data_IF_678638961573
#
_entry.id   IF_678638961573
#
_cell.length_a   1.000
_cell.length_b   1.000
_cell.length_c   1.000
_cell.angle_alpha   90.00
_cell.angle_beta   90.00
_cell.angle_gamma   90.00
#
_symmetry.space_group_name_H-M   'P 1'
#
loop_
_entity.id
_entity.type
_entity.pdbx_description
1 polymer ?
#
# COMPACT_ATOMS: atom_id res chain seq x y z
N UNK A 1 -19.05 -18.02 -1.45
CA UNK A 1 -18.97 -16.56 -1.22
C UNK A 1 -18.38 -16.81 0.36
N UNK A 2 -19.65 -16.88 0.82
CA UNK A 2 -20.17 -17.38 2.71
C UNK A 2 -19.36 -17.93 3.09
N UNK A 3 -18.90 -19.28 2.48
CA UNK A 3 -18.16 -20.55 3.36
C UNK A 3 -16.74 -20.30 2.77
N UNK A 4 -16.18 -19.15 2.53
CA UNK A 4 -15.03 -18.68 2.27
C UNK A 4 -14.66 -17.57 2.68
N UNK A 5 -15.55 -16.75 3.24
CA UNK A 5 -15.41 -15.84 4.18
C UNK A 5 -15.26 -15.91 5.10
N UNK A 6 -15.82 -16.88 5.85
CA UNK A 6 -15.28 -17.34 7.67
C UNK A 6 -13.78 -17.47 7.77
N UNK A 7 -13.11 -18.76 6.79
CA UNK A 7 -12.01 -18.32 7.20
C UNK A 7 -10.80 -17.51 7.03
N UNK A 8 -11.29 -16.57 5.74
CA UNK A 8 -10.50 -15.21 5.49
C UNK A 8 -10.87 -14.39 6.76
N UNK A 9 -11.75 -14.02 7.18
CA UNK A 9 -11.90 -13.59 8.80
C UNK A 9 -11.24 -13.97 9.92
N UNK A 10 -11.23 -14.97 10.30
CA UNK A 10 -10.55 -15.97 10.71
C UNK A 10 -9.16 -15.38 10.94
N UNK A 11 -8.40 -15.40 9.70
CA UNK A 11 -6.89 -14.99 9.34
C UNK A 11 -7.09 -13.99 9.67
N UNK A 12 -7.53 -13.08 9.22
CA UNK A 12 -7.77 -11.34 9.37
C UNK A 12 -7.72 -10.81 10.84
N UNK A 13 -8.59 -11.61 11.69
CA UNK A 13 -9.03 -11.52 13.08
C UNK A 13 -7.64 -11.79 14.22
N UNK A 14 -6.95 -12.79 13.64
CA UNK A 14 -5.45 -13.82 14.01
C UNK A 14 -4.91 -12.22 13.88
N UNK A 15 -4.67 -11.83 12.31
CA UNK A 15 -3.52 -10.45 12.10
C UNK A 15 -4.05 -9.50 13.53
N UNK A 16 -5.34 -9.18 13.04
CA UNK A 16 -5.53 -7.73 13.95
C UNK A 16 -5.64 -8.30 15.39
N UNK A 17 -5.65 -9.74 15.94
CA UNK A 17 -5.42 -9.18 17.34
C UNK A 17 -4.05 -9.39 17.47
N UNK A 18 -2.57 -10.04 17.26
CA UNK A 18 -1.87 -9.70 17.50
C UNK A 18 -1.06 -8.86 16.91
N UNK A 19 -1.63 -7.47 15.92
CA UNK A 19 -0.99 -6.29 15.90
C UNK A 19 -1.84 -5.47 16.42
N UNK A 20 -3.15 -5.38 17.55
CA UNK A 20 -3.58 -4.36 18.48
C UNK A 20 -4.19 -4.95 19.17
N UNK A 21 -4.04 -5.96 20.03
CA UNK A 21 -4.71 -6.76 20.76
C UNK A 21 -6.38 -6.78 21.19
N UNK A 22 -6.95 -6.46 19.66
CA UNK A 22 -8.14 -6.34 20.15
C UNK A 22 -8.74 -7.40 19.08
N UNK A 23 -10.13 -8.03 19.67
CA UNK A 23 -10.78 -8.71 18.90
C UNK A 23 -12.00 -8.39 18.50
N UNK A 24 -11.93 -8.09 17.28
CA UNK A 24 -12.60 -7.54 16.14
C UNK A 24 -14.30 -8.74 16.00
N UNK A 25 -14.92 -8.34 16.81
CA UNK A 25 -16.26 -9.61 16.72
C UNK A 25 -16.75 -9.74 15.30
N UNK A 26 -16.62 -11.53 15.15
CA UNK A 26 -17.05 -11.68 13.51
C UNK A 26 -18.79 -11.50 13.18
N UNK A 27 -19.24 -10.16 13.72
CA UNK A 27 -20.55 -9.67 13.40
C UNK A 27 -20.56 -9.59 11.50
N UNK A 28 -21.10 -10.34 11.10
CA UNK A 28 -21.43 -10.00 9.45
C UNK A 28 -22.54 -9.40 9.86
N UNK A 29 -22.03 -7.83 9.05
CA UNK A 29 -23.47 -7.76 8.95
C UNK A 29 -24.43 -8.38 7.80
N UNK A 30 -25.66 -8.86 8.15
CA UNK A 30 -26.14 -9.58 7.29
C UNK A 30 -27.48 -8.56 6.31
N UNK A 31 -27.51 -7.41 6.53
CA UNK A 31 -28.21 -6.75 5.83
C UNK A 31 -27.32 -6.01 4.37
N UNK A 32 -26.02 -5.35 5.23
CA UNK A 32 -25.13 -5.80 4.24
C UNK A 32 -24.57 -6.38 2.88
N UNK A 33 -24.54 -7.60 3.16
CA UNK A 33 -24.38 -8.69 2.80
C UNK A 33 -25.63 -8.99 1.62
N UNK A 34 -26.73 -8.87 2.14
CA UNK A 34 -28.13 -8.80 1.26
C UNK A 34 -28.41 -8.08 0.23
N UNK A 35 -27.85 -6.69 0.81
CA UNK A 35 -27.70 -5.50 -0.21
C UNK A 35 -26.40 -6.05 -1.55
N UNK A 36 -25.81 -6.38 -1.10
CA UNK A 36 -24.73 -6.62 -1.84
C UNK A 36 -25.20 -7.85 -2.91
N UNK A 37 -25.68 -8.95 -2.47
CA UNK A 37 -26.56 -9.88 -2.83
C UNK A 37 -27.46 -9.38 -3.92
N UNK A 38 -28.49 -8.56 -3.45
CA UNK A 38 -29.67 -8.21 -4.27
C UNK A 38 -28.81 -6.96 -5.42
N UNK A 39 -27.72 -6.39 -4.90
CA UNK A 39 -27.30 -5.36 -6.17
C UNK A 39 -26.65 -6.58 -7.07
N UNK A 40 -25.83 -7.47 -6.92
CA UNK A 40 -25.50 -8.24 -8.14
C UNK A 40 -26.41 -8.91 -8.42
N UNK A 41 -27.23 -9.22 -8.35
CA UNK A 41 -28.55 -9.99 -8.75
C UNK A 41 -29.52 -8.92 -9.56
N UNK A 42 -29.59 -7.90 -9.32
CA UNK A 42 -30.45 -6.64 -10.03
C UNK A 42 -29.30 -6.34 -11.71
N UNK A 43 -28.07 -6.20 -10.95
CA UNK A 43 -27.13 -6.18 -12.41
C UNK A 43 -27.25 -7.36 -13.35
N UNK A 44 -27.09 -8.68 -12.95
CA UNK A 44 -27.22 -9.28 -13.78
C UNK A 44 -28.44 -9.64 -14.68
N UNK A 45 -29.51 -9.33 -14.15
CA UNK A 45 -30.88 -9.29 -14.30
C UNK A 45 -30.91 -8.20 -15.66
N UNK A 46 -30.45 -7.17 -14.90
CA UNK A 46 -30.22 -5.48 -16.07
C UNK A 46 -29.49 -6.41 -17.34
N UNK A 47 -28.51 -7.23 -17.12
CA UNK A 47 -27.46 -7.33 -18.37
C UNK A 47 -28.24 -8.17 -19.14
N UNK A 48 -29.16 -9.17 -18.39
CA UNK A 48 -29.95 -10.15 -19.02
C UNK A 48 -30.95 -9.82 -20.06
N UNK A 49 -31.52 -8.48 -19.22
CA UNK A 49 -32.77 -7.90 -20.12
C UNK A 49 -32.10 -7.17 -21.28
N UNK A 50 -30.94 -6.59 -20.98
CA UNK A 50 -30.21 -6.28 -22.34
C UNK A 50 -30.05 -6.95 -22.90
N UNK A 51 -29.47 -8.07 -23.32
CA UNK A 51 -28.73 -8.74 -24.16
C UNK A 51 -30.23 -9.58 -24.98
N UNK A 52 -31.75 -9.83 -23.87
CA UNK A 52 -32.39 -10.48 -24.37
C UNK A 52 -33.63 -9.77 -25.50
N UNK A 53 -33.10 -8.20 -25.36
CA UNK A 53 -33.47 -7.19 -26.05
C UNK A 53 -33.34 -7.23 -27.46
N UNK A 54 -32.55 -8.17 -27.60
CA UNK A 54 -31.68 -8.28 -29.12
C UNK A 54 -32.18 -9.77 -30.23
N UNK A 55 -33.05 -10.16 -29.28
CA UNK A 55 -33.24 -11.63 -29.29
C UNK A 55 -34.97 -11.52 -29.83
N UNK A 56 -35.66 -9.95 -29.46
CA UNK A 56 -37.09 -9.89 -30.03
C UNK A 56 -36.61 -9.58 -31.38
N UNK A 57 -35.87 -9.20 -32.01
CA UNK A 57 -35.04 -8.85 -33.38
C UNK A 57 -35.16 -9.68 -34.36
N UNK A 58 -34.74 -11.32 -33.87
CA UNK A 58 -34.45 -12.38 -34.63
C UNK A 58 -35.98 -12.91 -35.19
N UNK A 59 -36.20 -12.79 -36.40
CA UNK A 59 -37.15 -13.48 -37.20
C UNK A 59 -37.05 -14.74 -36.93
N UNK A 60 -38.43 -15.41 -36.57
CA UNK A 60 -38.44 -16.89 -36.87
C UNK A 60 -37.39 -17.57 -38.40
N UNK A 61 -37.88 -16.76 -39.28
CA UNK A 61 -37.35 -17.84 -40.67
C UNK A 61 -35.91 -17.36 -40.49
N UNK A 62 -35.02 -16.65 -39.81
CA UNK A 62 -33.52 -16.70 -39.47
C UNK A 62 -33.62 -17.82 -38.63
N UNK A 63 -34.16 -18.16 -37.39
CA UNK A 63 -33.98 -19.28 -36.90
C UNK A 63 -33.59 -20.23 -37.28
N UNK A 64 -34.82 -20.51 -38.05
CA UNK A 64 -34.85 -21.66 -38.76
C UNK A 64 -34.30 -22.40 -39.65
N UNK A 65 -33.81 -21.42 -40.71
CA UNK A 65 -32.75 -21.47 -41.64
C UNK A 65 -31.33 -21.29 -41.13
N UNK A 66 -30.66 -21.56 -39.82
CA UNK A 66 -29.54 -21.78 -39.50
C UNK A 66 -29.02 -20.64 -39.66
N UNK A 67 -29.48 -19.73 -39.42
CA UNK A 67 -28.61 -18.48 -39.93
C UNK A 67 -27.81 -17.72 -39.43
N UNK A 68 -26.32 -18.41 -39.61
CA UNK A 68 -25.10 -17.97 -39.43
C UNK A 68 -24.53 -17.22 -40.75
N UNK A 69 -24.13 -16.28 -40.71
CA UNK A 69 -23.79 -15.06 -41.71
C UNK A 69 -22.30 -16.11 -42.17
N UNK A 70 -21.95 -16.40 -43.20
CA UNK A 70 -20.46 -16.52 -43.65
C UNK A 70 -19.84 -15.94 -43.47
N UNK A 71 -18.37 -16.80 -42.60
CA UNK A 71 -17.59 -15.83 -42.06
C UNK A 71 -16.35 -15.06 -42.87
N UNK A 72 -17.11 -13.93 -43.08
CA UNK A 72 -16.68 -13.03 -43.95
C UNK A 72 -14.48 -12.75 -43.53
N UNK A 73 -13.58 -13.26 -44.25
CA UNK A 73 -12.65 -13.18 -44.28
C UNK A 73 -12.10 -11.65 -45.13
N UNK A 74 -12.19 -10.80 -43.61
CA UNK A 74 -11.67 -9.50 -43.83
C UNK A 74 -10.58 -9.54 -44.93
N UNK A 75 -10.80 -8.81 -46.34
CA UNK A 75 -9.81 -8.34 -47.55
C UNK A 75 -8.61 -7.41 -46.79
N UNK A 76 -8.23 -6.88 -45.61
CA UNK A 76 -6.98 -6.35 -45.15
C UNK A 76 -6.25 -6.72 -44.24
N UNK A 77 -6.09 -7.70 -44.50
CA UNK A 77 -4.94 -8.58 -44.21
C UNK A 77 -4.26 -9.68 -45.23
N UNK A 78 -3.72 -9.33 -46.06
CA UNK A 78 -2.75 -10.45 -47.14
C UNK A 78 -1.42 -11.10 -46.86
N UNK A 79 -2.05 -12.21 -45.61
CA UNK A 79 -0.72 -13.10 -45.12
C UNK A 79 -1.10 -14.27 -46.05
N UNK A 80 0.21 -14.65 -46.67
CA UNK A 80 0.37 -15.56 -47.68
C UNK A 80 -0.15 -16.86 -46.82
N UNK A 81 -1.33 -18.10 -46.92
CA UNK A 81 -2.04 -18.74 -47.02
C UNK A 81 -0.89 -20.36 -47.79
N UNK A 82 0.56 -20.13 -48.01
CA UNK A 82 1.31 -21.20 -48.39
C UNK A 82 2.75 -21.19 -47.09
N UNK A 83 2.68 -22.30 -46.98
CA UNK A 83 3.92 -22.79 -46.38
C UNK A 83 3.93 -23.58 -45.07
N UNK A 84 5.45 -23.55 -44.17
CA UNK A 84 5.27 -24.49 -42.91
C UNK A 84 4.78 -24.06 -41.79
N UNK A 85 4.16 -22.54 -42.12
CA UNK A 85 3.41 -21.91 -40.84
C UNK A 85 1.95 -21.86 -40.96
N UNK A 86 1.37 -22.92 -41.72
CA UNK A 86 -0.16 -22.34 -41.91
C UNK A 86 -0.62 -22.31 -41.17
N UNK A 87 -1.08 -23.30 -40.13
CA UNK A 87 -1.67 -22.90 -38.89
C UNK A 87 -1.79 -21.76 -38.16
N UNK A 88 -0.51 -21.22 -38.00
CA UNK A 88 -0.41 -20.02 -37.16
C UNK A 88 -0.97 -19.04 -37.99
N UNK A 89 -1.06 -18.59 -39.55
CA UNK A 89 -1.48 -17.91 -40.37
C UNK A 89 -3.26 -17.57 -39.98
N UNK A 90 -3.56 -19.05 -39.75
CA UNK A 90 -5.00 -19.51 -39.80
C UNK A 90 -5.84 -18.77 -38.73
N UNK A 91 -4.33 -19.01 -37.64
CA UNK A 91 -5.15 -18.70 -36.10
C UNK A 91 -5.20 -17.13 -35.84
N UNK A 92 -4.43 -16.40 -36.39
CA UNK A 92 -4.38 -15.25 -36.62
C UNK A 92 -5.34 -14.82 -37.53
N UNK A 93 -5.60 -14.96 -38.69
CA UNK A 93 -6.71 -14.67 -39.45
C UNK A 93 -8.14 -14.89 -39.05
N UNK A 94 -7.99 -15.55 -38.17
CA UNK A 94 -9.75 -16.25 -37.66
C UNK A 94 -9.64 -15.32 -36.10
N UNK A 95 -8.54 -15.19 -35.62
CA UNK A 95 -8.51 -13.98 -34.50
C UNK A 95 -8.93 -12.72 -34.70
N UNK A 96 -8.26 -12.66 -35.98
CA UNK A 96 -8.76 -11.04 -36.22
C UNK A 96 -10.31 -11.14 -36.69
N UNK A 97 -10.47 -11.85 -37.30
CA UNK A 97 -12.27 -11.88 -37.88
C UNK A 97 -13.43 -11.69 -36.70
N UNK A 98 -12.89 -12.53 -35.69
CA UNK A 98 -13.98 -12.92 -34.56
C UNK A 98 -13.19 -12.02 -33.39
N UNK A 99 -12.86 -10.33 -33.39
CA UNK A 99 -11.98 -10.05 -32.28
C UNK A 99 -13.22 -9.63 -31.22
N UNK A 100 -14.57 -9.41 -31.94
CA UNK A 100 -15.41 -9.22 -30.53
C UNK A 100 -15.51 -10.30 -29.28
N UNK A 101 -15.56 -11.33 -30.06
CA UNK A 101 -15.65 -13.16 -29.34
C UNK A 101 -14.42 -13.45 -28.32
N UNK A 102 -13.43 -12.73 -28.65
CA UNK A 102 -12.31 -12.64 -27.48
C UNK A 102 -11.99 -11.32 -26.75
N UNK A 103 -12.58 -10.11 -27.23
CA UNK A 103 -13.05 -8.98 -26.99
C UNK A 103 -13.44 -9.06 -24.79
N UNK A 104 -14.02 -10.39 -24.88
CA UNK A 104 -14.12 -10.19 -23.07
C UNK A 104 -13.19 -11.16 -22.29
N UNK A 105 -12.44 -11.93 -23.14
CA UNK A 105 -11.36 -12.23 -22.23
C UNK A 105 -10.10 -11.69 -22.46
N UNK A 106 -9.66 -10.94 -23.19
CA UNK A 106 -8.85 -10.09 -23.44
C UNK A 106 -9.29 -8.75 -22.08
N UNK A 107 -10.45 -8.44 -21.57
CA UNK A 107 -10.23 -7.43 -21.19
C UNK A 107 -10.55 -7.80 -19.65
N UNK A 108 -11.04 -9.20 -19.22
CA UNK A 108 -10.97 -9.62 -17.71
C UNK A 108 -9.27 -10.52 -17.64
N UNK A 109 -8.65 -10.45 -18.67
CA UNK A 109 -7.30 -10.60 -18.29
C UNK A 109 -6.16 -9.42 -18.23
N UNK A 110 -6.71 -8.31 -19.03
CA UNK A 110 -5.90 -7.06 -18.61
C UNK A 110 -6.57 -6.62 -17.24
N UNK A 111 -7.43 -6.49 -16.92
CA UNK A 111 -7.95 -6.68 -15.54
C UNK A 111 -7.33 -7.37 -14.00
N UNK A 112 -7.20 -8.23 -14.49
CA UNK A 112 -6.57 -9.19 -13.42
C UNK A 112 -4.91 -9.34 -13.38
N UNK A 113 -4.40 -9.06 -14.32
CA UNK A 113 -3.14 -8.44 -14.84
C UNK A 113 -3.00 -7.17 -14.41
N UNK A 114 -3.59 -6.18 -14.35
CA UNK A 114 -3.37 -4.60 -14.05
C UNK A 114 -3.45 -5.10 -12.10
N UNK A 115 -4.62 -5.65 -11.50
CA UNK A 115 -4.35 -6.24 -10.23
C UNK A 115 -3.48 -7.08 -9.59
N UNK A 116 -3.11 -7.89 -10.40
CA UNK A 116 -2.01 -8.59 -9.46
C UNK A 116 -0.32 -7.58 -9.73
N UNK A 117 -0.69 -6.35 -10.37
CA UNK A 117 0.71 -5.74 -10.80
C UNK A 117 0.26 -4.80 -9.24
N UNK A 118 -0.30 -4.51 -9.56
CA UNK A 118 -1.00 -3.26 -8.39
C UNK A 118 -0.42 -3.92 -6.89
N UNK A 119 -1.13 -5.00 -6.56
CA UNK A 119 -0.86 -5.96 -5.58
C UNK A 119 0.83 -6.16 -5.61
N UNK A 120 1.33 -6.90 -6.45
CA UNK A 120 2.99 -6.23 -5.93
C UNK A 120 3.69 -5.26 -5.65
N UNK A 121 2.83 -4.25 -6.37
CA UNK A 121 3.46 -2.86 -5.82
C UNK A 121 3.53 -2.52 -4.64
N UNK A 122 2.22 -2.97 -4.16
CA UNK A 122 2.19 -2.45 -2.64
C UNK A 122 2.60 -3.15 -1.94
N UNK A 123 3.00 -4.72 -2.23
CA UNK A 123 3.83 -5.49 -1.48
C UNK A 123 5.30 -5.16 -1.63
N UNK A 124 5.57 -4.66 -2.72
CA UNK A 124 7.23 -4.31 -2.73
C UNK A 124 7.24 -2.77 -1.77
N UNK A 125 6.68 -2.02 -1.68
CA UNK A 125 6.31 -0.79 -1.06
C UNK A 125 6.35 -0.56 0.43
N UNK A 126 5.71 -1.86 1.14
CA UNK A 126 5.57 -2.42 2.48
C UNK A 126 6.91 -3.26 2.63
N UNK A 127 7.71 -4.00 1.88
CA UNK A 127 9.28 -4.94 1.86
C UNK A 127 10.14 -3.84 1.97
N UNK A 128 9.64 -2.07 1.95
CA UNK A 128 11.19 -1.14 1.50
C UNK A 128 11.48 -0.77 3.12
N UNK A 129 12.45 -0.46 3.44
CA UNK A 129 13.35 -0.52 4.22
C UNK A 129 12.94 1.44 4.52
N UNK A 130 12.65 2.27 3.41
CA UNK A 130 12.34 3.36 3.20
C UNK A 130 10.81 3.44 3.96
N UNK A 131 10.08 2.37 3.90
CA UNK A 131 8.75 2.47 4.01
C UNK A 131 8.55 3.65 5.36
N UNK A 132 8.95 3.03 6.44
CA UNK A 132 8.96 4.21 7.52
C UNK A 132 9.11 5.45 7.58
N UNK A 133 9.96 5.43 7.02
CA UNK A 133 10.58 7.04 6.84
C UNK A 133 9.78 7.66 5.45
N UNK A 134 9.01 6.86 5.07
CA UNK A 134 8.37 7.11 4.08
C UNK A 134 6.78 8.27 4.38
N UNK A 135 6.23 6.71 5.62
CA UNK A 135 5.21 7.27 5.99
C UNK A 135 4.85 8.34 7.22
N UNK A 136 6.06 8.42 8.28
CA UNK A 136 5.96 8.79 9.37
C UNK A 136 7.01 10.22 9.44
N UNK A 137 7.75 10.38 8.28
CA UNK A 137 8.12 11.14 8.00
C UNK A 137 9.65 11.23 9.31
N UNK A 138 9.98 10.48 9.51
CA UNK A 138 11.42 9.89 10.39
C UNK A 138 12.44 10.15 9.73
N UNK A 139 13.74 10.81 9.94
CA UNK A 139 15.25 10.56 9.28
C UNK A 139 15.18 9.33 9.44
N UNK A 140 16.17 9.14 8.43
CA UNK A 140 16.72 7.86 7.91
C UNK A 140 17.51 7.61 9.24
N UNK A 141 17.51 6.04 9.79
CA UNK A 141 18.76 5.77 10.87
C UNK A 141 18.98 4.93 10.92
N UNK A 142 19.83 4.01 11.00
CA UNK A 142 20.51 2.44 11.01
C UNK A 142 20.38 1.61 12.60
N UNK A 143 20.32 2.36 13.71
CA UNK A 143 20.55 1.68 15.00
C UNK A 143 19.02 2.89 15.57
N UNK A 144 18.45 2.64 16.78
CA UNK A 144 17.27 2.96 17.64
C UNK A 144 17.81 2.52 19.42
N UNK A 145 18.12 3.40 20.09
CA UNK A 145 18.76 3.04 21.53
C UNK A 145 18.32 3.39 22.06
N UNK A 146 17.59 2.87 23.48
CA UNK A 146 16.77 3.47 24.82
C UNK A 146 17.47 3.35 26.04
N UNK A 147 18.14 4.34 26.68
CA UNK A 147 18.63 4.36 27.84
C UNK A 147 17.89 4.41 29.17
N UNK A 148 18.46 3.95 30.37
CA UNK A 148 18.06 4.51 31.79
C UNK A 148 18.98 5.62 32.28
N UNK A 149 20.07 5.84 31.56
CA UNK A 149 21.16 6.89 32.17
C UNK A 149 21.94 6.75 31.54
N UNK A 150 22.79 8.38 31.49
CA UNK A 150 23.69 8.78 30.49
C UNK A 150 24.57 8.31 30.48
N UNK A 151 25.56 7.71 31.38
CA UNK A 151 26.58 6.45 31.53
C UNK A 151 26.54 5.36 30.49
N UNK A 152 25.32 4.61 31.03
CA UNK A 152 25.46 3.92 29.82
C UNK A 152 25.17 4.00 28.13
N UNK A 153 24.38 5.21 28.06
CA UNK A 153 24.40 5.79 26.56
C UNK A 153 26.16 6.14 26.27
N UNK A 154 26.50 7.16 27.27
CA UNK A 154 27.99 7.47 26.52
C UNK A 154 28.78 5.96 26.17
N UNK A 155 28.62 4.94 27.29
CA UNK A 155 29.62 3.40 27.38
C UNK A 155 29.34 2.99 25.98
N UNK A 156 27.90 2.75 25.05
CA UNK A 156 27.57 1.89 23.86
C UNK A 156 27.94 3.31 22.99
N UNK A 157 27.86 4.90 23.40
CA UNK A 157 28.19 5.69 22.36
C UNK A 157 29.58 5.11 21.51
N UNK A 158 30.77 5.34 22.81
CA UNK A 158 31.47 4.44 22.76
C UNK A 158 31.91 3.35 22.14
N UNK A 159 31.59 2.28 21.99
CA UNK A 159 31.03 0.84 21.28
C UNK A 159 30.96 1.55 20.11
N UNK A 160 30.25 2.15 19.67
CA UNK A 160 29.32 2.52 18.34
C UNK A 160 30.70 3.38 17.80
N UNK A 161 31.03 4.58 18.22
CA UNK A 161 32.51 5.19 17.41
C UNK A 161 33.94 4.21 17.59
N UNK A 162 33.96 3.24 18.31
CA UNK A 162 35.02 2.23 18.09
C UNK A 162 34.64 1.51 16.53
N UNK A 163 33.77 1.44 15.76
CA UNK A 163 33.23 1.08 14.81
C UNK A 163 32.62 1.65 13.47
N UNK A 164 32.20 2.83 13.77
CA UNK A 164 32.12 3.68 12.53
C UNK A 164 31.54 4.66 13.07
N UNK A 165 31.65 5.91 11.96
CA UNK A 165 31.36 7.81 13.08
C UNK A 165 29.59 7.20 12.69
N UNK A 166 28.99 8.06 13.14
CA UNK A 166 27.86 8.22 13.67
C UNK A 166 27.30 9.75 13.73
N UNK A 167 25.87 9.89 13.06
CA UNK A 167 25.15 10.81 13.43
C UNK A 167 23.92 10.98 14.70
N UNK A 168 23.65 11.41 15.60
CA UNK A 168 22.96 10.99 16.82
C UNK A 168 21.42 12.03 16.72
N UNK A 169 20.76 12.10 16.58
CA UNK A 169 19.53 12.67 16.96
C UNK A 169 18.53 12.25 18.31
N UNK A 170 17.93 12.57 18.50
CA UNK A 170 16.31 11.91 19.73
C UNK A 170 15.47 12.35 19.23
N UNK A 171 14.24 11.41 18.69
CA UNK A 171 13.16 11.37 18.64
C UNK A 171 12.41 11.55 20.03
N UNK A 172 11.34 13.15 19.58
CA UNK A 172 10.64 12.88 20.95
C UNK A 172 9.46 13.43 20.21
N UNK A 173 8.31 13.23 20.77
CA UNK A 173 7.05 13.47 20.41
C UNK A 173 6.32 13.46 21.84
N UNK A 174 4.90 14.48 21.69
CA UNK A 174 4.62 14.88 22.82
C UNK A 174 2.54 15.61 22.37
N UNK A 175 1.81 14.80 23.27
CA UNK A 175 0.11 15.30 22.89
C UNK A 175 0.58 16.84 23.30
N UNK A 176 0.32 17.78 22.53
CA UNK A 176 0.01 19.21 22.65
C UNK A 176 -1.02 19.91 22.40
N UNK A 177 -1.90 21.24 22.71
CA UNK A 177 -3.00 21.53 22.17
C UNK A 177 -2.32 22.84 21.08
N UNK A 178 -3.34 22.58 19.91
CA UNK A 178 -3.13 23.26 18.85
C UNK A 178 -4.32 23.93 18.53
N UNK A 179 -4.32 25.05 18.85
CA UNK A 179 -5.68 25.96 18.60
C UNK A 179 -6.81 25.12 19.78
N UNK A 180 -6.30 24.91 20.89
CA UNK A 180 -7.29 24.06 21.88
C UNK A 180 -8.13 22.69 21.07
N UNK A 181 -7.39 22.48 20.27
CA UNK A 181 -7.35 20.74 20.27
C UNK A 181 -6.31 19.71 20.03
N UNK A 182 -6.33 18.60 20.66
CA UNK A 182 -4.90 18.14 21.51
C UNK A 182 -4.53 17.31 20.25
N UNK A 183 -3.65 17.25 19.57
CA UNK A 183 -2.57 16.84 18.80
C UNK A 183 -1.40 16.15 19.22
N UNK A 184 -0.98 15.04 18.30
CA UNK A 184 0.46 14.61 18.50
C UNK A 184 1.58 16.14 18.02
N UNK A 185 2.88 15.56 18.33
CA UNK A 185 4.06 16.89 18.21
C UNK A 185 4.93 16.13 18.03
N UNK A 186 5.54 16.43 17.00
CA UNK A 186 6.88 16.13 16.94
C UNK A 186 7.94 17.24 17.44
N UNK A 187 9.21 16.96 18.13
CA UNK A 187 9.94 17.72 18.33
C UNK A 187 11.15 17.64 17.61
N UNK A 188 11.16 18.35 17.01
CA UNK A 188 12.56 18.60 15.52
C UNK A 188 13.93 18.91 16.26
N UNK A 189 14.87 18.29 16.54
CA UNK A 189 16.31 18.19 17.16
C UNK A 189 16.98 19.24 16.19
N UNK A 190 16.93 18.68 14.99
CA UNK A 190 17.38 19.59 13.64
C UNK A 190 16.67 19.05 12.14
N UNK A 191 17.07 20.34 11.19
CA UNK A 191 16.34 20.76 10.38
C UNK A 191 16.06 19.53 9.06
N UNK A 192 16.87 18.30 9.17
CA UNK A 192 16.97 17.30 8.05
C UNK A 192 15.79 15.91 8.98
N UNK A 193 15.42 16.74 9.80
CA UNK A 193 14.88 15.45 10.21
C UNK A 193 13.35 15.52 9.90
N UNK A 194 13.26 16.03 9.05
CA UNK A 194 11.37 15.97 8.24
C UNK A 194 11.68 15.92 6.80
N UNK A 195 11.81 14.56 6.07
CA UNK A 195 12.32 14.78 4.92
C UNK A 195 11.07 15.14 3.91
N UNK A 196 9.73 14.65 4.13
CA UNK A 196 8.68 14.42 3.31
C UNK A 196 7.72 16.40 3.32
N UNK A 197 8.40 17.32 2.94
CA UNK A 197 8.07 18.71 2.74
C UNK A 197 7.92 18.60 1.63
N UNK A 198 6.17 19.33 2.13
CA UNK A 198 5.40 19.89 0.64
C UNK A 198 5.82 20.75 0.05
N UNK A 199 5.19 22.17 0.82
CA UNK A 199 4.93 23.70 0.92
C UNK A 199 6.15 24.05 1.92
N UNK A 200 6.97 25.22 1.59
CA UNK A 200 7.75 25.99 2.97
C UNK A 200 8.90 25.20 2.73
N UNK A 201 8.90 25.06 3.83
CA UNK A 201 10.38 24.96 4.74
C UNK A 201 10.35 24.16 6.18
N UNK A 202 11.05 23.54 6.56
CA UNK A 202 11.22 22.73 7.88
C UNK A 202 11.51 24.52 8.86
N UNK A 203 11.15 23.33 9.95
CA UNK A 203 11.19 25.10 11.42
C UNK A 203 12.53 24.80 11.56
N UNK A 204 13.19 26.40 11.23
CA UNK A 204 14.45 26.68 11.98
C UNK A 204 14.42 27.57 12.99
N UNK A 205 13.35 27.88 13.30
CA UNK A 205 13.07 29.37 14.27
C UNK A 205 12.56 28.83 15.63
N UNK A 206 12.87 29.70 17.05
CA UNK A 206 11.95 28.81 18.05
C UNK A 206 9.92 29.40 18.22
N UNK A 207 9.76 29.90 17.11
CA UNK A 207 8.20 30.22 16.74
C UNK A 207 7.46 29.76 15.53
N UNK A 208 8.33 28.65 14.89
CA UNK A 208 8.39 28.23 13.79
C UNK A 208 7.58 26.91 14.15
N UNK A 209 6.55 26.17 13.69
CA UNK A 209 6.45 24.94 13.54
C UNK A 209 5.83 24.83 11.94
N UNK A 210 5.56 23.36 11.89
CA UNK A 210 5.28 22.08 10.41
C UNK A 210 3.72 21.04 10.88
N UNK A 211 2.81 21.62 9.91
CA UNK A 211 1.57 20.88 10.11
C UNK A 211 1.28 20.28 8.60
N UNK A 212 0.71 19.10 9.36
CA UNK A 212 0.54 18.20 8.05
C UNK A 212 -0.74 19.13 7.00
N UNK A 213 -0.91 17.93 5.81
CA UNK A 213 -1.93 18.54 4.69
C UNK A 213 -3.12 18.34 5.39
N UNK A 214 -3.42 17.15 6.47
CA UNK A 214 -4.54 17.59 6.94
C UNK A 214 -4.97 18.10 7.63
N UNK A 215 -4.29 18.35 8.66
CA UNK A 215 -4.03 19.82 9.74
C UNK A 215 -4.43 20.97 8.71
N UNK A 216 -3.92 21.05 7.83
CA UNK A 216 -3.64 22.20 6.88
C UNK A 216 -5.15 22.26 6.19
N UNK A 217 -5.73 21.77 5.83
CA UNK A 217 -7.08 21.60 5.34
C UNK A 217 -7.99 21.60 6.00
N UNK A 218 -8.08 20.78 7.38
CA UNK A 218 -9.17 20.98 8.66
C UNK A 218 -9.10 22.48 9.18
N UNK A 219 -7.80 23.28 9.25
CA UNK A 219 -8.30 24.44 9.77
C UNK A 219 -8.31 25.32 9.11
N UNK A 220 -8.30 25.42 7.83
CA UNK A 220 -7.97 26.17 6.66
C UNK A 220 -6.67 27.19 7.04
N UNK A 221 -5.33 26.40 7.07
CA UNK A 221 -3.81 26.66 7.41
C UNK A 221 -3.29 27.00 5.70
N UNK A 222 -2.34 27.70 5.57
CA UNK A 222 -1.51 27.99 4.80
C UNK A 222 -0.08 28.25 5.57
N UNK A 223 0.82 28.39 4.83
CA UNK A 223 2.13 28.43 4.95
C UNK A 223 2.54 29.88 5.02
N UNK A 224 2.75 30.40 6.48
CA UNK A 224 2.77 31.90 7.13
C UNK A 224 1.33 32.28 7.93
N UNK A 225 0.78 31.39 7.99
CA UNK A 225 -0.34 31.62 9.27
C UNK A 225 -0.02 31.12 10.18
N UNK A 226 -0.54 32.10 11.65
CA UNK A 226 0.06 31.64 12.88
C UNK A 226 -1.27 30.81 13.86
N UNK A 227 -0.55 29.85 14.91
CA UNK A 227 -1.26 29.17 15.17
C UNK A 227 -0.77 29.45 16.78
N UNK A 228 -1.77 29.12 17.83
CA UNK A 228 -1.36 28.35 19.20
C UNK A 228 -1.00 27.22 19.36
N UNK A 229 0.27 27.17 19.95
CA UNK A 229 0.70 26.12 20.72
C UNK A 229 0.44 26.15 22.06
N UNK A 230 0.07 25.34 22.82
CA UNK A 230 -0.27 25.48 24.09
C UNK A 230 0.23 24.11 24.93
N UNK A 231 1.23 23.95 26.00
CA UNK A 231 1.79 23.38 26.66
C UNK A 231 1.46 23.31 28.47
N UNK A 232 0.13 22.54 29.06
CA UNK A 232 0.15 23.14 30.41
C UNK A 232 -0.62 24.49 30.64
N UNK A 233 -0.31 25.43 30.79
CA UNK A 233 -0.48 26.31 31.02
C UNK A 233 0.19 27.78 30.58
N UNK A 234 1.22 27.28 29.31
CA UNK A 234 1.61 28.22 29.00
C UNK A 234 1.14 28.62 27.10
N UNK A 235 0.90 29.24 26.86
CA UNK A 235 0.91 29.33 25.09
C UNK A 235 1.62 30.40 24.23
N UNK A 236 2.09 29.76 23.71
CA UNK A 236 2.83 30.66 22.19
C UNK A 236 2.43 30.58 20.74
N UNK A 237 2.61 31.67 20.27
CA UNK A 237 2.00 31.65 18.93
C UNK A 237 3.41 31.56 17.96
N UNK A 238 3.31 30.22 17.21
CA UNK A 238 3.89 29.97 16.20
C UNK A 238 3.36 30.67 14.78
N UNK A 239 4.37 30.58 13.81
CA UNK A 239 4.08 30.46 12.44
C UNK A 239 4.27 29.48 11.38
N UNK A 240 3.43 28.81 10.78
CA UNK A 240 3.62 27.75 10.13
C UNK A 240 4.64 27.62 9.23
N UNK A 241 5.96 26.84 8.97
CA UNK A 241 6.89 27.10 7.98
C UNK A 241 6.84 26.36 7.06
N UNK A 242 5.72 25.51 7.67
CA UNK A 242 5.99 24.51 6.16
C UNK A 242 4.76 23.54 6.22
N UNK A 243 4.26 22.77 5.12
CA UNK A 243 3.37 21.58 5.10
C UNK A 243 4.17 20.17 4.86
N UNK A 244 4.15 19.27 5.63
CA UNK A 244 4.76 17.70 5.83
C UNK A 244 4.29 16.72 5.48
N UNK A 245 4.29 15.99 5.07
CA UNK A 245 3.38 14.67 5.34
C UNK A 245 4.09 13.86 6.11
N UNK A 246 3.01 12.75 6.95
CA UNK A 246 3.38 12.10 7.90
C UNK A 246 1.80 11.13 8.36
N UNK A 247 1.77 10.12 8.49
CA UNK A 247 0.71 9.17 9.00
C UNK A 247 0.36 8.76 10.47
N UNK A 248 1.16 9.46 10.81
CA UNK A 248 0.83 9.39 12.71
C UNK A 248 -0.45 10.42 12.86
N UNK A 249 -0.79 9.61 13.89
CA UNK A 249 -2.28 10.33 13.86
C UNK A 249 -3.07 10.09 12.70
N UNK A 250 -2.96 9.49 12.16
CA UNK A 250 -3.94 9.38 10.59
C UNK A 250 -3.87 10.75 10.06
N UNK A 251 -2.65 11.23 9.91
CA UNK A 251 -2.15 12.27 9.27
C UNK A 251 -2.76 13.76 10.48
N UNK A 252 -3.14 13.52 11.30
CA UNK A 252 -3.96 14.61 12.56
C UNK A 252 -2.22 14.89 12.91
N UNK A 253 -1.20 15.85 12.65
CA UNK A 253 -0.12 15.90 13.30
C UNK A 253 0.54 17.08 13.02
N UNK A 254 1.50 17.60 14.33
CA UNK A 254 2.22 19.10 13.53
C UNK A 254 3.70 18.52 14.54
N UNK A 255 4.58 19.54 13.80
CA UNK A 255 6.05 19.40 14.29
C UNK A 255 6.09 21.13 14.68
N UNK A 256 7.56 20.70 16.00
CA UNK A 256 8.04 22.15 16.43
C UNK A 256 9.43 21.63 16.26
N UNK A 257 10.30 23.02 16.79
CA UNK A 257 11.95 22.67 16.94
C UNK A 257 12.00 22.60 18.51
N UNK A 258 12.70 21.90 18.85
CA UNK A 258 13.41 21.84 20.06
C UNK A 258 13.64 23.19 20.91
N UNK A 259 14.02 23.90 20.36
CA UNK A 259 14.28 24.96 21.01
C UNK A 259 12.74 26.28 21.09
N UNK A 260 12.04 25.68 20.62
CA UNK A 260 10.22 25.83 20.38
C UNK A 260 10.02 25.32 21.89
N UNK A 261 10.17 24.27 21.55
CA UNK A 261 9.42 23.28 23.15
C UNK A 261 9.76 23.70 24.11
N UNK A 262 11.35 24.04 24.50
CA UNK A 262 11.88 24.05 25.56
C UNK A 262 11.73 25.43 25.90
N UNK A 263 10.93 26.33 25.57
CA UNK A 263 10.61 27.53 25.95
C UNK A 263 9.52 27.28 26.04
N UNK A 264 8.46 26.57 25.58
CA UNK A 264 7.03 26.24 26.60
C UNK A 264 7.82 25.64 27.65
N UNK A 265 8.41 24.77 28.01
CA UNK A 265 8.40 24.09 29.09
C UNK A 265 9.25 24.99 30.11
N UNK A 266 9.64 26.27 29.96
CA UNK A 266 10.48 26.85 30.69
C UNK A 266 9.71 27.73 31.43
N UNK A 267 9.11 28.38 30.74
CA UNK A 267 7.33 29.37 31.47
C UNK A 267 6.76 28.90 32.32
N UNK A 268 6.45 27.08 32.20
CA UNK A 268 5.58 26.21 33.21
C UNK A 268 6.01 26.37 34.26
N UNK A 269 7.68 26.07 34.29
CA UNK A 269 8.33 26.34 35.43
C UNK A 269 8.50 27.61 36.57
N UNK A 270 8.70 28.68 35.66
CA UNK A 270 8.27 29.73 35.66
C UNK A 270 6.91 30.21 36.89
N UNK A 271 5.86 29.78 36.17
CA UNK A 271 4.53 30.03 36.30
C UNK A 271 3.97 29.12 38.00
N UNK A 272 4.63 27.73 38.62
CA UNK A 272 4.42 27.47 39.31
C UNK A 272 5.27 27.72 40.84
N UNK A 273 6.23 28.78 40.64
CA UNK A 273 6.57 29.50 42.19
C UNK A 273 5.61 30.32 42.96
N UNK A 274 4.63 30.50 42.09
CA UNK A 274 3.33 31.69 42.63
C UNK A 274 1.91 31.30 43.64
N UNK A 275 1.65 29.68 43.81
CA UNK A 275 0.61 29.15 43.97
C UNK A 275 0.96 28.13 44.98
N UNK A 276 1.02 28.13 46.65
CA UNK A 276 1.07 26.94 47.28
C UNK A 276 -0.38 25.84 46.63
N UNK A 277 0.22 24.72 46.35
CA UNK A 277 -0.96 23.65 46.58
C UNK A 277 -0.88 22.67 45.15
N UNK A 278 -0.17 22.29 44.59
CA UNK A 278 -0.17 21.68 43.64
C UNK A 278 0.92 20.23 43.74
N UNK A 279 0.16 19.12 43.34
CA UNK A 279 0.31 17.88 43.43
C UNK A 279 1.65 18.01 42.90
N UNK A 280 2.43 17.32 43.26
CA UNK A 280 4.05 16.68 42.79
C UNK A 280 3.44 15.95 41.91
N UNK A 281 3.42 16.09 40.83
CA UNK A 281 4.17 15.12 39.46
C UNK A 281 5.37 14.64 39.58
N UNK A 282 5.69 13.49 39.68
CA UNK A 282 6.88 12.79 39.77
C UNK A 282 7.56 13.02 38.55
N UNK A 283 7.68 13.95 38.25
CA UNK A 283 8.40 14.14 36.63
C UNK A 283 9.83 14.04 36.00
N UNK A 284 10.96 13.90 36.50
CA UNK A 284 11.97 13.85 36.78
C UNK A 284 12.64 12.63 36.77
N UNK A 285 11.56 11.46 37.08
CA UNK A 285 12.18 10.33 36.42
C UNK A 285 11.38 9.94 35.43
N UNK A 286 10.23 10.63 34.64
CA UNK A 286 9.89 10.00 33.94
C UNK A 286 10.37 10.64 32.50
N UNK A 287 11.06 11.27 32.35
CA UNK A 287 11.79 11.96 31.48
C UNK A 287 12.16 11.41 30.49
N UNK A 288 12.65 9.97 30.91
CA UNK A 288 13.59 9.29 30.39
C UNK A 288 12.73 7.84 30.12
N UNK A 289 11.56 7.46 30.17
CA UNK A 289 11.04 6.26 29.60
C UNK A 289 10.07 5.89 28.61
N UNK A 290 11.22 6.91 27.21
CA UNK A 290 10.44 6.97 25.88
C UNK A 290 11.25 7.90 24.65
N UNK A 291 12.17 8.22 25.55
CA UNK A 291 13.49 9.29 24.31
C UNK A 291 14.30 7.54 23.37
N UNK A 292 13.71 7.29 22.59
CA UNK A 292 14.45 7.04 21.39
C UNK A 292 15.52 7.76 20.55
N UNK A 293 17.01 7.45 21.42
CA UNK A 293 17.61 7.98 20.26
C UNK A 293 18.49 7.18 18.94
N UNK A 294 18.21 8.20 18.01
CA UNK A 294 18.58 6.97 16.78
C UNK A 294 19.81 7.57 16.45
N UNK A 295 20.68 6.60 15.60
CA UNK A 295 21.93 6.79 15.19
C UNK A 295 22.09 6.33 13.76
N UNK A 296 22.37 7.50 13.13
CA UNK A 296 22.82 7.33 11.44
C UNK A 296 24.02 7.00 11.18
N UNK A 297 24.41 5.68 10.76
CA UNK A 297 25.88 5.17 10.92
C UNK A 297 26.04 5.70 9.30
N UNK A 298 27.92 6.29 9.09
CA UNK A 298 28.29 5.94 8.01
C UNK A 298 28.42 5.05 7.33
N UNK A 299 28.92 3.67 7.90
CA UNK A 299 28.99 2.40 7.41
C UNK A 299 27.81 1.51 7.93
N UNK A 300 26.17 1.04 7.40
CA UNK A 300 25.33 0.75 7.52
C UNK A 300 25.83 -0.70 7.96
N UNK A 301 26.85 -1.57 7.37
CA UNK A 301 27.28 -3.10 7.06
C UNK A 301 27.41 -3.23 8.68
N UNK A 302 28.20 -2.53 9.47
CA UNK A 302 28.68 -2.30 11.02
C UNK A 302 27.50 -2.64 12.28
N UNK A 303 26.21 -2.49 11.32
CA UNK A 303 25.01 -2.81 12.66
C UNK A 303 24.91 -3.90 13.23
N UNK A 304 25.17 -4.85 12.65
CA UNK A 304 25.04 -6.16 13.04
C UNK A 304 25.93 -6.50 14.27
N UNK A 305 27.12 -6.21 13.56
CA UNK A 305 28.24 -6.37 14.50
C UNK A 305 28.59 -5.24 15.65
N UNK A 306 28.07 -4.02 15.92
CA UNK A 306 27.86 -3.47 16.65
C UNK A 306 27.10 -4.03 17.74
N UNK A 307 25.80 -4.43 17.41
CA UNK A 307 24.67 -5.18 18.41
C UNK A 307 25.29 -6.28 19.07
N UNK A 308 25.62 -6.95 18.10
CA UNK A 308 26.23 -7.90 18.90
C UNK A 308 27.45 -7.64 19.84
N UNK A 309 28.55 -6.61 19.00
CA UNK A 309 29.15 -6.34 20.79
C UNK A 309 28.69 -5.83 21.65
N UNK A 310 27.74 -4.78 21.67
CA UNK A 310 27.17 -4.63 22.91
C UNK A 310 26.13 -5.42 23.70
N UNK A 311 25.56 -6.24 22.97
CA UNK A 311 25.04 -7.32 23.83
C UNK A 311 26.15 -8.07 24.52
N UNK A 312 27.29 -8.30 24.20
CA UNK A 312 28.54 -9.08 24.74
C UNK A 312 29.21 -8.56 25.47
N UNK A 313 29.07 -6.86 25.54
CA UNK A 313 30.00 -6.25 26.75
C UNK A 313 28.80 -6.20 28.03
N UNK A 314 27.70 -6.23 27.72
CA UNK A 314 26.62 -5.47 28.38
C UNK A 314 25.21 -6.35 28.59
N UNK A 315 25.60 -7.32 27.97
CA UNK A 315 24.03 -8.20 27.90
C UNK A 315 23.56 -8.77 29.25
N UNK A 316 24.87 -9.44 29.75
CA UNK A 316 25.08 -9.89 30.89
C UNK A 316 24.84 -9.32 32.16
N UNK A 317 25.04 -7.99 32.12
CA UNK A 317 25.08 -6.94 33.50
C UNK A 317 23.73 -6.84 34.05
N UNK A 318 23.01 -7.34 34.84
CA UNK A 318 22.02 -7.04 36.01
C UNK A 318 22.10 -5.57 36.28
N UNK A 319 22.96 -4.36 36.20
CA UNK A 319 22.97 -3.40 36.75
C UNK A 319 22.95 -2.21 35.19
N UNK A 320 23.04 -2.46 34.04
CA UNK A 320 22.79 -2.24 33.36
C UNK A 320 21.35 -2.01 32.18
N UNK A 321 20.40 -1.29 31.98
CA UNK A 321 19.43 -1.55 31.51
C UNK A 321 19.16 -0.97 30.11
N UNK A 322 19.64 -0.87 29.01
CA UNK A 322 19.27 -0.83 27.56
C UNK A 322 18.48 -1.84 26.57
N UNK A 323 17.76 -0.45 25.56
CA UNK A 323 17.68 -1.19 24.62
C UNK A 323 17.89 -0.96 23.45
N UNK A 324 18.50 -1.47 22.28
CA UNK A 324 19.12 -1.50 21.23
C UNK A 324 18.42 -2.07 19.76
N UNK A 325 18.01 -1.53 18.81
CA UNK A 325 17.52 -2.77 17.86
C UNK A 325 18.33 -1.71 16.74
N UNK A 326 18.08 -2.54 15.42
CA UNK A 326 18.40 -2.19 14.03
C UNK A 326 17.03 -1.32 13.51
N UNK A 327 17.20 -0.67 12.49
CA UNK A 327 15.90 0.23 11.80
C UNK A 327 15.56 -1.58 11.01
N UNK A 328 15.93 -2.40 10.71
CA UNK A 328 15.40 -3.39 10.40
C UNK A 328 14.64 -4.34 11.43
N UNK A 329 15.33 -4.74 12.34
CA UNK A 329 14.26 -4.94 13.28
C UNK A 329 12.78 -4.36 13.55
N UNK A 330 13.33 -3.16 13.65
CA UNK A 330 12.14 -1.80 14.14
C UNK A 330 11.19 -2.04 12.87
N UNK A 331 11.50 -2.15 11.63
CA UNK A 331 10.94 -2.63 10.77
C UNK A 331 10.43 -3.54 10.62
N UNK A 332 10.92 -4.76 10.85
CA UNK A 332 10.23 -6.22 10.62
C UNK A 332 9.20 -5.93 12.18
N UNK A 333 9.42 -5.68 12.98
CA UNK A 333 8.19 -5.50 14.48
C UNK A 333 6.98 -4.23 13.81
N UNK A 334 7.29 -3.64 13.24
CA UNK A 334 5.95 -2.72 12.71
C UNK A 334 5.37 -3.24 11.79
N UNK A 335 6.28 -3.77 10.70
CA UNK A 335 5.76 -4.06 9.22
C UNK A 335 5.46 -5.83 9.30
N UNK A 336 6.09 -6.38 10.36
CA UNK A 336 5.78 -8.22 10.30
C UNK A 336 4.82 -8.35 10.35
N UNK A 337 3.86 -7.91 11.05
CA UNK A 337 2.23 -8.40 10.99
C UNK A 337 1.08 -7.77 10.07
N UNK A 338 1.66 -6.17 9.75
CA UNK A 338 0.65 -5.74 8.10
C UNK A 338 1.34 -6.30 6.92
N UNK A 339 2.81 -7.27 6.93
CA UNK A 339 3.62 -7.45 6.09
C UNK A 339 2.69 -9.05 5.34
N UNK A 340 2.80 -9.89 6.99
CA UNK A 340 1.94 -11.20 6.98
C UNK A 340 0.30 -11.12 6.46
N UNK A 341 0.02 -9.52 6.41
CA UNK A 341 -1.72 -9.86 6.20
C UNK A 341 -1.45 -9.27 4.76
N UNK A 342 -0.68 -8.89 3.90
CA UNK A 342 -0.37 -8.19 2.97
C UNK A 342 0.14 -9.42 1.97
N UNK A 343 0.87 -10.35 2.09
CA UNK A 343 1.43 -11.14 1.61
C UNK A 343 0.44 -12.59 1.65
N UNK A 344 -0.49 -12.75 2.66
CA UNK A 344 -1.50 -13.50 2.59
C UNK A 344 -2.98 -13.05 1.82
N UNK A 345 -3.09 -11.83 1.97
CA UNK A 345 -4.37 -10.73 0.55
C UNK A 345 -3.34 -11.20 -0.78
N UNK A 346 -1.69 -11.24 -1.32
CA UNK A 346 -1.81 -11.11 -2.44
C UNK A 346 -1.71 -12.62 -2.66
N UNK A 347 -1.45 -13.55 -2.18
CA UNK A 347 -1.81 -15.00 -2.36
C UNK A 347 -2.80 -15.23 -2.75
N UNK A 348 -3.78 -14.73 -1.97
CA UNK A 348 -5.12 -14.87 -2.28
C UNK A 348 -5.88 -14.28 -3.16
N UNK A 349 -4.69 -13.11 -3.91
CA UNK A 349 -5.66 -12.17 -4.99
C UNK A 349 -5.09 -13.33 -6.34
N UNK A 350 -3.71 -13.87 -5.87
CA UNK A 350 -3.23 -14.39 -7.21
C UNK A 350 -4.02 -16.35 -7.53
N UNK A 351 -4.57 -16.40 -6.07
CA UNK A 351 -5.40 -17.82 -6.42
C UNK A 351 -6.78 -17.85 -7.19
N UNK A 352 -7.44 -16.37 -6.49
CA UNK A 352 -8.40 -16.20 -7.06
C UNK A 352 -8.11 -15.82 -8.73
N UNK A 353 -7.01 -15.27 -9.23
CA UNK A 353 -6.67 -14.46 -10.31
C UNK A 353 -6.71 -15.91 -11.09
N UNK A 354 -5.92 -16.66 -10.73
CA UNK A 354 -5.77 -18.23 -11.59
C UNK A 354 -7.39 -19.04 -11.78
N UNK A 355 -8.43 -18.86 -10.90
CA UNK A 355 -9.60 -19.45 -11.34
C UNK A 355 -10.07 -19.10 -12.10
N UNK A 356 -9.94 -17.46 -12.04
CA UNK A 356 -10.94 -16.72 -13.00
C UNK A 356 -10.16 -16.96 -13.99
N UNK A 357 -8.23 -16.62 -14.61
CA UNK A 357 -8.42 -17.09 -15.61
C UNK A 357 -8.79 -19.04 -16.02
N UNK A 358 -8.46 -19.81 -15.83
CA UNK A 358 -9.21 -21.00 -16.21
C UNK A 358 -10.66 -20.88 -16.17
N UNK A 359 -11.95 -20.03 -15.68
CA UNK A 359 -12.96 -20.20 -15.73
C UNK A 359 -13.06 -19.57 -16.91
N UNK A 360 -12.91 -18.69 -17.64
CA UNK A 360 -13.07 -17.30 -18.47
C UNK A 360 -12.44 -18.56 -19.48
N UNK A 361 -11.14 -18.88 -19.58
CA UNK A 361 -10.66 -19.97 -20.88
C UNK A 361 -11.69 -21.10 -20.88
N UNK A 362 -12.19 -21.92 -20.06
CA UNK A 362 -13.10 -23.07 -20.32
C UNK A 362 -14.15 -22.31 -20.94
N UNK A 363 -15.03 -21.21 -20.61
CA UNK A 363 -16.21 -20.55 -21.05
C UNK A 363 -15.66 -19.65 -22.23
N UNK A 364 -14.66 -19.33 -22.84
CA UNK A 364 -14.74 -19.01 -24.15
C UNK A 364 -14.02 -20.09 -25.06
N UNK A 365 -13.68 -21.21 -24.70
CA UNK A 365 -12.97 -22.34 -25.24
C UNK A 365 -14.31 -22.82 -25.75
N UNK A 366 -15.27 -23.11 -24.98
CA UNK A 366 -16.71 -23.83 -24.92
C UNK A 366 -17.28 -23.04 -26.17
N UNK A 367 -17.57 -21.90 -26.02
CA UNK A 367 -17.97 -20.90 -27.24
C UNK A 367 -17.60 -21.33 -28.69
N UNK A 368 -16.39 -20.99 -28.36
CA UNK A 368 -15.67 -20.84 -29.40
C UNK A 368 -15.37 -22.65 -30.26
N UNK A 369 -15.74 -23.46 -29.37
CA UNK A 369 -15.94 -24.74 -29.79
C UNK A 369 -17.34 -25.49 -30.73
N UNK A 370 -18.57 -24.87 -29.79
CA UNK A 370 -19.78 -25.05 -30.75
C UNK A 370 -19.98 -24.10 -31.47
N UNK A 371 -19.62 -23.01 -31.81
CA UNK A 371 -19.58 -22.14 -32.67
C UNK A 371 -18.69 -22.62 -34.06
N UNK A 372 -17.70 -23.36 -33.94
CA UNK A 372 -16.40 -23.41 -35.17
C UNK A 372 -16.92 -25.23 -34.93
N UNK A 373 -17.53 -25.66 -34.81
CA UNK A 373 -17.89 -27.01 -35.00
C UNK A 373 -17.78 -27.91 -36.45
N UNK A 374 -18.68 -26.95 -37.27
CA UNK A 374 -18.78 -27.02 -38.53
C UNK A 374 -17.33 -27.28 -39.39
N UNK A 375 -17.02 -26.12 -38.87
CA UNK A 375 -15.60 -25.92 -39.88
C UNK A 375 -14.53 -26.86 -39.04
N UNK A 376 -14.81 -27.03 -37.99
CA UNK A 376 -13.32 -27.93 -37.11
C UNK A 376 -13.59 -29.86 -38.34
N UNK A 377 -15.11 -29.83 -38.52
CA UNK A 377 -15.37 -31.07 -39.30
C UNK A 377 -14.66 -31.26 -40.88
N UNK A 378 -14.98 -29.98 -41.35
CA UNK A 378 -14.38 -29.29 -42.57
C UNK A 378 -13.04 -29.83 -42.68
N UNK A 379 -12.52 -29.12 -41.92
CA UNK A 379 -10.68 -29.41 -41.41
C UNK A 379 -10.38 -30.90 -41.27
N UNK A 380 -11.10 -31.53 -40.47
CA UNK A 380 -10.85 -32.77 -40.47
C UNK A 380 -10.83 -33.66 -41.45
N UNK A 381 -12.07 -33.46 -42.63
CA UNK A 381 -12.21 -34.19 -43.72
C UNK A 381 -11.33 -33.74 -44.97
N UNK A 382 -10.22 -32.56 -44.51
CA UNK A 382 -9.49 -32.25 -45.55
C UNK A 382 -7.71 -32.88 -44.88
N UNK A 383 -8.38 -33.79 -44.18
CA UNK A 383 -6.86 -33.97 -43.35
C UNK A 383 -5.82 -33.65 -42.09
N UNK A 384 -6.63 -32.71 -41.82
CA UNK A 384 -5.96 -32.13 -40.44
C UNK A 384 -6.18 -33.19 -39.56
N UNK A 385 -4.71 -33.08 -38.93
CA UNK A 385 -4.50 -33.64 -37.09
C UNK A 385 -5.13 -33.25 -35.89
N UNK A 386 -5.70 -34.28 -35.50
CA UNK A 386 -6.87 -33.30 -34.18
C UNK A 386 -5.58 -32.77 -33.20
N UNK A 387 -4.73 -33.03 -33.28
CA UNK A 387 -3.38 -32.29 -32.89
C UNK A 387 -3.21 -31.12 -33.09
N UNK A 388 -3.16 -30.23 -34.63
CA UNK A 388 -3.01 -29.77 -35.50
C UNK A 388 -3.98 -28.76 -34.70
N UNK A 389 -5.33 -29.60 -35.30
CA UNK A 389 -6.09 -28.09 -34.77
C UNK A 389 -6.04 -27.55 -32.73
N UNK A 390 -6.21 -28.53 -32.10
CA UNK A 390 -5.83 -28.13 -30.92
C UNK A 390 -4.80 -26.85 -30.86
N UNK A 391 -3.58 -27.10 -31.20
CA UNK A 391 -2.35 -26.26 -31.49
C UNK A 391 -2.59 -24.63 -31.84
N UNK A 392 -3.60 -24.50 -33.19
CA UNK A 392 -3.99 -23.82 -33.75
C UNK A 392 -5.15 -22.81 -32.81
N UNK A 393 -6.14 -23.95 -31.93
CA UNK A 393 -7.01 -23.12 -31.24
C UNK A 393 -6.24 -22.67 -30.04
N UNK A 394 -5.09 -23.83 -29.00
CA UNK A 394 -3.99 -22.77 -28.28
C UNK A 394 -3.33 -21.29 -28.70
N UNK A 395 -2.77 -21.30 -29.54
CA UNK A 395 -2.54 -20.51 -30.22
C UNK A 395 -3.13 -18.98 -30.17
N UNK A 396 -4.51 -18.85 -30.59
CA UNK A 396 -5.40 -18.17 -30.05
C UNK A 396 -5.77 -17.32 -28.46
N UNK A 397 -5.57 -18.29 -28.09
CA UNK A 397 -5.62 -17.98 -26.47
C UNK A 397 -4.53 -17.64 -26.05
N UNK A 398 -3.23 -18.10 -26.56
CA UNK A 398 -2.01 -17.54 -25.82
C UNK A 398 -1.99 -16.03 -26.58
N UNK A 399 -2.17 -15.77 -27.54
CA UNK A 399 -2.76 -14.50 -28.28
C UNK A 399 -3.27 -13.61 -27.37
N UNK A 400 -4.28 -13.90 -26.97
CA UNK A 400 -5.56 -13.37 -26.39
C UNK A 400 -4.73 -13.15 -24.77
N UNK A 401 -3.91 -14.18 -24.34
CA UNK A 401 -3.51 -13.69 -23.20
C UNK A 401 -2.36 -12.69 -23.18
N UNK A 402 -1.37 -12.77 -24.16
CA UNK A 402 -0.17 -11.96 -24.20
C UNK A 402 -1.15 -10.52 -24.54
N UNK A 403 -1.99 -10.33 -25.28
CA UNK A 403 -2.67 -8.79 -25.84
C UNK A 403 -3.62 -8.39 -24.73
N UNK A 404 -3.99 -9.41 -23.81
CA UNK A 404 -4.78 -8.85 -22.34
C UNK A 404 -3.87 -9.00 -21.46
N UNK A 405 -2.24 -9.25 -21.67
CA UNK A 405 -1.59 -9.08 -20.18
C UNK A 405 -0.81 -7.48 -20.54
N UNK A 406 -0.37 -7.63 -21.78
CA UNK A 406 0.08 -5.92 -22.22
C UNK A 406 -0.89 -5.01 -21.92
N UNK A 407 -1.97 -4.84 -22.52
CA UNK A 407 -2.84 -4.01 -22.07
C UNK A 407 -3.09 -4.36 -19.83
N UNK A 408 -2.79 -5.00 -19.64
CA UNK A 408 -3.49 -5.22 -18.01
C UNK A 408 -1.72 -4.16 -17.37
N UNK A 409 -0.80 -4.28 -18.09
CA UNK A 409 0.65 -3.69 -17.88
C UNK A 409 0.47 -2.34 -18.05
N UNK A 410 0.20 -1.78 -19.38
CA UNK A 410 -0.25 -0.28 -19.83
C UNK A 410 -1.56 0.33 -18.48
N UNK A 411 -2.94 -0.37 -18.28
CA UNK A 411 -3.67 0.13 -17.06
C UNK A 411 -2.67 0.14 -15.97
N UNK A 412 -1.99 -0.94 -15.38
CA UNK A 412 -1.36 -0.77 -14.11
C UNK A 412 -0.15 0.63 -14.03
N UNK A 413 0.05 0.97 -15.22
CA UNK A 413 1.08 2.21 -15.45
C UNK A 413 0.13 3.32 -15.04
N UNK A 414 -0.71 3.12 -16.15
CA UNK A 414 -2.16 5.09 -15.75
C UNK A 414 -2.34 4.87 -14.18
N UNK A 415 -2.92 3.58 -13.83
CA UNK A 415 -4.03 3.37 -12.34
C UNK A 415 -3.23 3.51 -10.98
N UNK A 416 -1.92 3.04 -11.22
CA UNK A 416 -0.83 2.80 -9.97
C UNK A 416 -1.18 3.84 -9.02
N UNK A 417 -0.55 5.05 -9.38
CA UNK A 417 -0.17 6.32 -9.09
C UNK A 417 -1.68 6.61 -8.64
N UNK A 418 -2.69 7.50 -9.13
CA UNK A 418 -3.54 7.81 -8.53
C UNK A 418 -4.47 6.73 -7.67
N UNK A 419 -4.22 4.94 -7.74
CA UNK A 419 -4.91 4.55 -6.91
C UNK A 419 -4.35 4.29 -5.59
N UNK A 420 -3.07 4.49 -5.35
CA UNK A 420 -2.05 4.11 -4.61
C UNK A 420 -2.60 5.32 -3.56
N UNK A 421 -1.98 6.51 -4.31
CA UNK A 421 -2.41 8.40 -3.99
C UNK A 421 -3.62 8.35 -3.58
N UNK A 422 -4.83 7.81 -3.99
CA UNK A 422 -5.98 7.64 -3.14
C UNK A 422 -6.34 6.91 -1.89
N UNK A 423 -5.84 6.03 -1.93
CA UNK A 423 -5.67 4.90 -0.72
C UNK A 423 -4.50 5.66 0.74
N UNK A 424 -3.22 6.40 0.19
CA UNK A 424 -2.40 6.60 1.14
C UNK A 424 -3.24 8.16 1.63
N UNK A 425 -3.48 9.00 0.79
CA UNK A 425 -4.58 10.18 1.86
C UNK A 425 -5.25 10.48 2.36
N UNK A 426 -5.99 9.20 2.69
CA UNK A 426 -6.56 9.07 3.63
C UNK A 426 -5.69 8.51 5.11
N UNK A 427 -4.39 8.53 5.22
CA UNK A 427 -3.26 8.46 6.15
C UNK A 427 -2.71 9.75 6.40
N UNK A 428 -2.89 10.32 5.61
CA UNK A 428 -2.02 11.66 5.69
C UNK A 428 -0.70 11.73 4.70
N UNK A 429 -0.77 10.66 4.07
CA UNK A 429 0.68 10.82 2.96
C UNK A 429 0.12 11.15 1.51
N UNK A 430 0.53 12.07 0.88
CA UNK A 430 0.00 12.61 -0.10
C UNK A 430 1.23 12.67 -1.14
N UNK A 431 2.70 12.72 -0.51
CA UNK A 431 3.81 12.25 -1.77
C UNK A 431 3.86 10.55 -1.44
N UNK A 432 2.93 10.20 -2.34
CA UNK A 432 4.14 8.57 -2.98
C UNK A 432 4.57 8.62 -4.01
N UNK A 433 6.10 8.26 -3.56
CA UNK A 433 6.95 7.72 -4.42
C UNK A 433 6.80 6.37 -4.30
N UNK A 434 6.32 5.63 -5.52
CA UNK A 434 6.43 4.39 -6.07
C UNK A 434 8.24 4.64 -6.91
N UNK A 435 9.20 4.30 -6.45
CA UNK A 435 10.69 3.81 -6.95
C UNK A 435 10.21 2.84 -7.72
N UNK A 436 10.29 3.08 -8.91
CA UNK A 436 10.50 2.41 -10.65
C UNK A 436 11.31 1.14 -10.32
#
# INVERSE_FOLDING_TARGET
>A
GIPLAIPILKIINSATRSSSGLEVPPDINVGLVLCVILAILLLVAAFIMLKTRRISEATPIKAIRGGRDSVHFSSVLKLPVSGKKLGVSLAYRQFISEKKQYAAAIIVTAILAMFMILMNDMMRWFNSQNMLVDMFSVTKYDLTASFVDEDTQKDIENVISEHTAYRKYQMSSEYLLFDDVQMYCYIVEAPDMINTIRKGRTCTYDNEGLITQDVADGFHMNVGDTVTVKRGGVARKMVISGIYDSANDMGKNFAISKAAYSKLAREETVSESGVSGAVKSSSDEEEWSGKGICYDLDNTDECDAIIQEIDKRYGDNQGITYSIHSAKDDFEGVAGTVNIAIQGLTLLTYMLGAVFVIVTVIIVCGKVLMREQKDIGIYKALGFTSFRLRCQLAVRFIVTAVVGSLLGIVLALIVSKPFFKAGFESFGIYSFNLST
#
